data_IF_201059734781
#
_entry.id   IF_201059734781
#
_cell.length_a   1.000
_cell.length_b   1.000
_cell.length_c   1.000
_cell.angle_alpha   90.00
_cell.angle_beta   90.00
_cell.angle_gamma   90.00
#
_symmetry.space_group_name_H-M   'P 1'
#
loop_
_entity.id
_entity.type
_entity.pdbx_description
1 polymer ?
#
# COMPACT_ATOMS: atom_id res chain seq x y z
N UNK A 1 7.12 -19.45 23.66
CA UNK A 1 5.73 -20.21 23.44
C UNK A 1 5.57 -19.77 21.91
N UNK A 2 5.30 -21.09 21.19
CA UNK A 2 5.52 -20.95 19.86
C UNK A 2 3.88 -20.25 19.82
N UNK A 3 3.49 -19.76 18.94
CA UNK A 3 1.88 -19.06 18.58
C UNK A 3 1.32 -20.36 18.35
N UNK A 4 0.17 -20.86 18.54
CA UNK A 4 -0.36 -21.78 18.00
C UNK A 4 -0.53 -22.28 16.66
N UNK A 5 -0.57 -23.51 15.98
CA UNK A 5 -0.79 -23.65 15.04
C UNK A 5 -2.01 -23.80 14.08
N UNK A 6 -2.83 -22.78 14.44
CA UNK A 6 -4.60 -23.13 13.51
C UNK A 6 -4.57 -23.81 13.02
N UNK A 7 -3.64 -23.77 11.82
CA UNK A 7 -3.88 -24.04 10.31
C UNK A 7 -3.60 -25.34 9.89
N UNK A 8 -2.69 -26.21 11.03
CA UNK A 8 -2.49 -27.93 10.93
C UNK A 8 -3.70 -28.41 11.19
N UNK A 9 -5.34 -28.22 12.07
CA UNK A 9 -6.04 -28.63 12.64
C UNK A 9 -7.21 -28.31 11.78
N UNK A 10 -7.23 -27.50 11.23
CA UNK A 10 -8.62 -27.11 9.87
C UNK A 10 -8.81 -28.06 9.07
N UNK A 11 -7.79 -29.22 8.83
CA UNK A 11 -7.49 -30.12 7.73
C UNK A 11 -8.55 -31.18 8.37
N UNK A 12 -8.51 -31.32 8.97
CA UNK A 12 -9.03 -32.65 10.25
C UNK A 12 -10.45 -32.18 10.75
N UNK A 13 -11.07 -31.15 10.33
CA UNK A 13 -12.42 -31.02 10.15
C UNK A 13 -13.47 -31.53 9.05
N UNK A 14 -14.22 -32.24 9.77
CA UNK A 14 -15.07 -32.94 9.31
C UNK A 14 -16.05 -31.78 8.23
N UNK A 15 -16.63 -32.04 7.07
CA UNK A 15 -17.46 -31.34 6.70
C UNK A 15 -18.58 -31.62 7.18
N UNK A 16 -19.56 -29.91 7.03
CA UNK A 16 -19.51 -28.95 6.61
C UNK A 16 -18.68 -27.79 7.70
N UNK A 17 -18.64 -28.25 8.66
CA UNK A 17 -18.15 -26.83 9.40
C UNK A 17 -17.13 -26.20 8.70
N UNK A 18 -15.60 -27.54 8.46
CA UNK A 18 -14.60 -26.92 7.15
C UNK A 18 -15.14 -25.89 6.61
N UNK A 19 -15.74 -26.15 5.72
CA UNK A 19 -16.17 -25.76 4.39
C UNK A 19 -17.00 -24.31 5.03
N UNK A 20 -17.51 -24.28 5.64
CA UNK A 20 -18.50 -22.82 6.08
C UNK A 20 -16.89 -21.53 6.95
N UNK A 21 -16.41 -22.28 7.78
CA UNK A 21 -15.18 -21.44 8.37
C UNK A 21 -14.42 -21.01 7.10
N UNK A 22 -13.87 -22.07 6.04
CA UNK A 22 -13.27 -21.97 4.83
C UNK A 22 -13.93 -20.36 4.41
N UNK A 23 -15.41 -20.52 4.22
CA UNK A 23 -15.84 -19.43 3.44
C UNK A 23 -15.89 -17.92 4.32
N UNK A 24 -15.98 -17.83 5.87
CA UNK A 24 -16.35 -16.96 6.70
C UNK A 24 -14.73 -16.59 6.65
N UNK A 25 -13.67 -17.30 6.72
CA UNK A 25 -12.40 -17.13 6.55
C UNK A 25 -11.93 -15.73 5.16
N UNK A 26 -12.66 -16.87 4.38
CA UNK A 26 -12.36 -15.86 2.57
C UNK A 26 -13.22 -14.54 2.51
N UNK A 27 -14.26 -14.66 2.95
CA UNK A 27 -14.89 -13.49 3.43
C UNK A 27 -14.37 -12.43 4.22
N UNK A 28 -13.92 -12.69 5.16
CA UNK A 28 -13.24 -12.05 5.88
C UNK A 28 -11.67 -11.33 5.26
N UNK A 29 -11.11 -12.06 5.18
CA UNK A 29 -9.77 -12.21 4.25
C UNK A 29 -10.34 -10.48 3.22
N UNK A 30 -11.26 -11.12 2.54
CA UNK A 30 -11.47 -9.62 1.09
C UNK A 30 -12.12 -8.78 2.25
N UNK A 31 -12.96 -9.01 2.85
CA UNK A 31 -13.01 -7.22 3.79
C UNK A 31 -11.89 -6.80 4.04
N UNK A 32 -10.81 -7.18 4.69
CA UNK A 32 -9.52 -7.01 4.69
C UNK A 32 -9.03 -6.41 3.97
N UNK A 33 -8.61 -7.18 2.74
CA UNK A 33 -8.28 -6.63 1.47
C UNK A 33 -8.78 -5.36 0.74
N UNK A 34 -10.23 -4.84 1.03
CA UNK A 34 -10.59 -3.60 0.63
C UNK A 34 -9.87 -2.66 1.66
N UNK A 35 -10.27 -3.30 2.45
CA UNK A 35 -9.73 -1.89 3.96
C UNK A 35 -8.30 -0.94 3.76
N UNK A 36 -7.26 -2.50 3.33
CA UNK A 36 -5.84 -2.32 3.38
C UNK A 36 -5.91 -1.75 1.91
N UNK A 37 -6.43 -1.56 0.63
CA UNK A 37 -6.62 -1.06 -0.12
C UNK A 37 -7.30 0.32 -0.45
N UNK A 38 -8.25 0.44 0.46
CA UNK A 38 -8.52 1.93 0.84
C UNK A 38 -7.28 3.19 1.83
N UNK A 39 -6.76 1.91 2.56
CA UNK A 39 -5.88 2.63 3.38
C UNK A 39 -4.61 3.05 2.35
N UNK A 40 -4.19 2.06 1.75
CA UNK A 40 -3.07 2.27 0.62
C UNK A 40 -3.56 3.41 -0.20
N UNK A 41 -4.55 3.68 -0.87
CA UNK A 41 -5.04 4.98 -1.61
C UNK A 41 -4.90 6.19 -0.89
N UNK A 42 -5.69 6.01 0.56
CA UNK A 42 -5.17 7.52 1.05
C UNK A 42 -3.99 7.70 1.50
N UNK A 43 -2.98 6.76 1.62
CA UNK A 43 -1.18 6.61 1.57
C UNK A 43 -0.93 7.41 0.30
N UNK A 44 -1.22 6.96 -0.67
CA UNK A 44 -0.82 7.22 -1.76
C UNK A 44 -0.80 8.75 -2.20
N UNK A 45 -2.21 9.04 -1.23
CA UNK A 45 -2.68 10.64 -1.93
C UNK A 45 -1.88 11.54 -0.94
N UNK A 46 -1.74 11.31 0.46
CA UNK A 46 -0.73 11.60 1.66
C UNK A 46 0.37 12.02 0.66
N UNK A 47 1.30 11.14 0.23
CA UNK A 47 2.24 11.21 -0.21
C UNK A 47 2.32 12.15 -1.45
N UNK A 48 1.73 11.87 -2.30
CA UNK A 48 1.95 12.86 -3.47
C UNK A 48 1.48 14.38 -2.84
N UNK A 49 0.57 14.52 -2.01
CA UNK A 49 0.54 16.07 -1.78
C UNK A 49 1.52 16.69 -1.04
N UNK A 50 2.37 15.56 -0.34
CA UNK A 50 3.79 16.22 0.28
C UNK A 50 4.65 16.31 -0.77
N UNK A 51 4.69 15.60 -1.94
CA UNK A 51 5.55 15.51 -3.02
C UNK A 51 5.27 16.86 -3.79
N UNK A 52 4.33 17.11 -4.13
CA UNK A 52 3.68 18.42 -4.83
C UNK A 52 3.50 19.80 -3.94
N UNK A 53 3.81 19.91 -2.66
CA UNK A 53 3.91 21.02 -2.29
C UNK A 53 5.68 21.22 -2.25
N UNK A 54 6.49 20.50 -1.97
CA UNK A 54 7.69 20.77 -2.20
C UNK A 54 8.25 20.88 -3.44
N UNK A 55 7.70 19.96 -4.26
CA UNK A 55 7.85 19.91 -5.79
C UNK A 55 7.86 21.07 -6.58
N UNK A 56 6.49 22.10 -6.07
CA UNK A 56 6.01 23.20 -6.00
C UNK A 56 6.76 24.43 -5.59
N UNK A 57 7.15 24.56 -4.18
CA UNK A 57 7.73 25.69 -3.33
C UNK A 57 9.34 25.69 -4.04
N UNK A 58 10.29 24.20 -4.79
CA UNK A 58 11.50 24.35 -5.38
C UNK A 58 11.45 25.21 -6.89
N UNK A 59 10.04 24.72 -7.73
CA UNK A 59 9.91 25.22 -9.11
C UNK A 59 9.61 26.92 -9.27
N UNK A 60 8.71 27.21 -7.95
CA UNK A 60 7.95 28.46 -7.98
C UNK A 60 9.37 29.37 -7.90
N UNK A 61 10.66 29.17 -7.55
CA UNK A 61 11.73 29.80 -7.31
C UNK A 61 12.53 29.97 -8.26
N UNK A 62 12.14 28.96 -9.55
CA UNK A 62 12.90 28.96 -10.97
C UNK A 62 12.18 29.51 -11.97
N UNK A 63 10.80 29.37 -11.92
CA UNK A 63 9.84 29.06 -13.10
C UNK A 63 8.29 29.86 -12.53
N UNK A 64 7.59 30.32 -13.67
CA UNK A 64 6.44 30.78 -13.47
C UNK A 64 5.34 30.01 -12.97
N UNK A 65 4.66 30.19 -12.01
CA UNK A 65 3.85 29.66 -11.49
C UNK A 65 3.05 28.89 -12.25
N UNK A 66 2.49 28.93 -13.27
CA UNK A 66 1.92 27.78 -14.15
C UNK A 66 2.66 26.58 -14.75
N UNK A 67 3.58 27.42 -15.10
CA UNK A 67 4.62 25.91 -15.22
C UNK A 67 4.65 24.89 -14.14
N UNK A 68 5.45 25.99 -13.61
CA UNK A 68 5.55 24.95 -12.15
C UNK A 68 4.84 24.59 -11.39
N UNK A 69 3.29 24.13 -11.30
CA UNK A 69 2.04 23.68 -11.14
C UNK A 69 2.16 22.16 -11.77
N UNK A 70 2.63 22.49 -13.17
CA UNK A 70 2.26 21.19 -14.46
C UNK A 70 3.58 20.05 -13.82
N UNK A 71 4.96 20.96 -14.05
CA UNK A 71 5.78 20.02 -13.53
C UNK A 71 5.73 19.19 -12.35
N UNK A 72 5.48 20.00 -11.31
CA UNK A 72 5.55 19.83 -9.82
C UNK A 72 4.33 18.16 -10.18
N UNK A 73 3.48 18.67 -10.89
CA UNK A 73 2.42 17.25 -10.86
C UNK A 73 3.14 15.88 -11.82
N UNK A 74 3.55 16.52 -12.91
CA UNK A 74 4.87 15.44 -13.29
C UNK A 74 5.84 14.78 -12.47
N UNK A 75 6.83 15.61 -11.71
CA UNK A 75 7.76 15.32 -10.51
C UNK A 75 6.91 13.94 -9.50
N UNK A 76 5.98 14.86 -9.17
CA UNK A 76 5.38 14.13 -7.97
C UNK A 76 4.70 12.48 -8.82
N UNK A 77 4.25 12.81 -9.36
CA UNK A 77 4.04 11.26 -9.62
C UNK A 77 5.50 10.22 -9.87
N UNK A 78 6.34 10.63 -10.91
CA UNK A 78 7.68 9.74 -10.94
C UNK A 78 8.45 9.44 -9.63
N UNK A 79 7.98 10.78 -8.80
CA UNK A 79 8.95 10.81 -7.06
C UNK A 79 7.91 9.17 -6.66
N UNK A 80 6.23 9.33 -6.76
CA UNK A 80 5.67 8.27 -5.94
C UNK A 80 6.23 6.99 -6.86
N UNK A 81 6.29 6.52 -7.83
CA UNK A 81 6.41 5.85 -8.80
C UNK A 81 8.00 4.98 -8.43
N UNK A 82 9.25 6.13 -8.00
CA UNK A 82 10.31 5.80 -7.76
C UNK A 82 10.67 5.10 -6.08
N UNK A 83 9.36 6.16 -5.34
CA UNK A 83 9.50 5.15 -4.00
C UNK A 83 8.81 4.13 -3.58
N UNK A 84 7.70 3.78 -4.11
CA UNK A 84 7.54 2.55 -4.25
C UNK A 84 8.11 1.34 -4.93
N UNK A 85 8.72 1.59 -5.86
CA UNK A 85 10.04 0.52 -6.16
C UNK A 85 11.20 0.46 -4.98
N UNK A 86 11.29 1.48 -4.49
CA UNK A 86 13.08 2.29 -3.39
C UNK A 86 11.69 1.34 -2.16
N UNK A 87 11.19 1.23 -1.52
CA UNK A 87 10.42 0.68 -0.83
C UNK A 87 10.41 -1.13 -0.88
N UNK A 88 10.09 -1.47 -1.92
CA UNK A 88 9.86 -2.84 -2.19
C UNK A 88 11.06 -3.39 -2.15
N UNK A 89 12.01 -2.64 -2.83
CA UNK A 89 13.87 -3.03 -2.88
C UNK A 89 14.36 -2.77 -0.86
N UNK A 90 14.14 -2.22 -0.76
CA UNK A 90 14.52 -2.01 1.07
C UNK A 90 13.81 -3.27 1.59
N UNK A 91 12.47 -3.44 1.76
CA UNK A 91 11.77 -4.72 2.10
C UNK A 91 12.59 -6.39 1.89
N UNK A 92 13.06 -5.94 0.67
CA UNK A 92 13.60 -7.53 0.14
C UNK A 92 14.99 -7.34 -0.03
N UNK A 93 15.66 -6.26 0.61
CA UNK A 93 17.16 -6.58 1.33
C UNK A 93 17.07 -6.60 2.96
N UNK A 94 16.06 -6.32 3.53
CA UNK A 94 16.06 -6.31 4.93
C UNK A 94 15.14 -8.14 5.29
N UNK A 95 14.46 -8.76 4.55
CA UNK A 95 14.05 -10.13 5.12
C UNK A 95 15.06 -10.78 4.69
N UNK A 96 16.58 -10.86 4.08
CA UNK A 96 16.77 -11.61 3.53
C UNK A 96 18.75 -11.66 4.61
#
# INVERSE_FOLDING_TARGET
MEAPKDDEDLNYWQAPTRDYYREEKASYDKMMAERFNEIAFFFNIAVFSIFMIFSCAILSTVMSSFLSVLLSIALSLTMLKVSKKAIKTFLRIIKK
#
